data_IF_021477706410
#
_entry.id   IF_021477706410
#
_cell.length_a   1.000
_cell.length_b   1.000
_cell.length_c   1.000
_cell.angle_alpha   90.00
_cell.angle_beta   90.00
_cell.angle_gamma   90.00
#
_symmetry.space_group_name_H-M   'P 1'
#
loop_
_entity.id
_entity.type
_entity.pdbx_description
1 polymer ?
#
# COMPACT_ATOMS: atom_id res chain seq x y z
N UNK A 1 18.01 30.54 4.39
CA UNK A 1 17.25 30.32 5.50
C UNK A 1 16.86 28.83 5.63
N UNK A 2 16.85 28.58 6.71
CA UNK A 2 16.87 27.22 7.43
C UNK A 2 15.66 26.99 8.28
N UNK A 3 14.97 26.29 7.69
CA UNK A 3 13.33 26.02 8.24
C UNK A 3 12.94 24.82 9.39
N UNK A 4 12.98 24.64 10.31
CA UNK A 4 13.09 23.87 11.26
C UNK A 4 11.23 23.21 11.50
N UNK A 5 10.94 22.06 11.65
CA UNK A 5 9.73 21.70 11.78
C UNK A 5 9.98 20.65 12.87
N UNK A 6 9.13 21.00 14.01
CA UNK A 6 9.06 19.76 15.24
C UNK A 6 7.73 19.37 15.06
N UNK A 7 7.32 18.43 15.01
CA UNK A 7 6.00 17.58 14.95
C UNK A 7 6.06 16.06 16.24
N UNK A 8 4.75 15.53 16.82
CA UNK A 8 4.80 14.86 17.26
C UNK A 8 3.78 13.71 16.31
N UNK A 9 3.88 12.35 16.44
CA UNK A 9 3.72 11.53 15.49
C UNK A 9 2.96 10.40 16.71
N UNK A 10 1.70 10.56 16.80
CA UNK A 10 0.66 9.93 17.38
C UNK A 10 -0.03 8.94 16.66
N UNK A 11 -0.20 6.91 16.87
CA UNK A 11 -1.07 6.43 16.68
C UNK A 11 -2.35 6.25 17.19
N UNK A 12 -3.01 6.28 16.61
CA UNK A 12 -4.78 6.77 17.36
C UNK A 12 -5.73 6.01 16.28
N UNK A 13 -6.09 4.68 17.26
CA UNK A 13 -6.95 3.79 16.40
C UNK A 13 -7.10 3.03 14.86
N UNK A 14 -5.37 3.11 14.78
CA UNK A 14 -4.58 2.97 13.48
C UNK A 14 -4.48 4.05 12.41
N UNK A 15 -5.08 5.15 12.99
CA UNK A 15 -4.97 6.72 11.95
C UNK A 15 -3.96 7.16 12.80
N UNK A 16 -2.73 7.92 11.96
CA UNK A 16 -1.50 8.58 11.95
C UNK A 16 -1.86 10.20 12.35
N UNK A 17 -1.85 10.74 13.19
CA UNK A 17 -2.05 12.35 13.85
C UNK A 17 -0.28 12.20 13.87
N UNK A 18 0.06 13.78 13.01
CA UNK A 18 0.92 14.63 13.08
C UNK A 18 0.41 15.87 13.46
N UNK A 19 0.68 16.23 14.89
CA UNK A 19 0.71 17.39 15.29
C UNK A 19 1.86 18.24 15.42
N UNK A 20 1.97 19.46 14.75
CA UNK A 20 3.12 20.50 14.90
C UNK A 20 2.92 21.12 16.40
N UNK A 21 4.13 22.29 17.14
CA UNK A 21 4.01 22.46 18.30
C UNK A 21 3.06 23.98 18.49
N UNK A 22 2.73 24.61 17.07
CA UNK A 22 1.83 25.70 16.93
C UNK A 22 0.35 24.64 16.79
N UNK A 23 0.15 23.64 17.28
CA UNK A 23 -1.06 23.12 17.58
C UNK A 23 -2.42 22.40 16.34
N UNK A 24 -1.64 22.28 14.87
CA UNK A 24 -1.64 22.25 13.37
C UNK A 24 -1.85 20.70 13.55
N UNK A 25 -2.89 20.38 12.65
CA UNK A 25 -2.91 18.52 12.80
C UNK A 25 -2.94 18.04 11.28
N UNK A 26 -2.54 16.85 11.00
CA UNK A 26 -2.67 16.33 9.78
C UNK A 26 -2.89 15.16 10.22
N UNK A 27 -3.98 14.04 9.55
CA UNK A 27 -4.18 12.83 9.99
C UNK A 27 -4.01 11.84 8.64
N UNK A 28 -3.56 10.79 8.76
CA UNK A 28 -3.27 10.14 7.67
C UNK A 28 -4.21 8.57 8.42
N UNK A 29 -5.37 8.68 7.28
CA UNK A 29 -6.28 7.48 7.80
C UNK A 29 -5.78 6.08 7.57
N UNK A 30 -6.01 5.34 8.63
CA UNK A 30 -6.05 4.00 8.77
C UNK A 30 -6.16 2.85 7.62
N UNK A 31 -7.23 3.36 6.55
CA UNK A 31 -7.35 2.69 5.31
C UNK A 31 -6.78 3.37 4.08
N UNK A 32 -6.15 4.57 4.07
CA UNK A 32 -5.11 5.44 3.13
C UNK A 32 -3.85 4.29 3.55
N UNK A 33 -3.58 2.72 3.36
CA UNK A 33 -2.59 2.10 3.06
C UNK A 33 -1.72 2.82 2.44
N UNK A 34 -2.01 3.14 1.07
CA UNK A 34 -0.38 3.95 0.63
C UNK A 34 0.06 5.16 0.87
N UNK A 35 -0.43 6.07 1.77
CA UNK A 35 -0.39 7.13 2.33
C UNK A 35 0.34 6.78 3.63
N UNK A 36 -0.25 5.93 4.43
CA UNK A 36 0.63 5.08 5.63
C UNK A 36 2.23 4.37 5.46
N UNK A 37 2.04 3.72 3.82
CA UNK A 37 3.63 3.34 3.40
C UNK A 37 4.30 4.18 3.34
N UNK A 38 4.11 5.32 2.40
CA UNK A 38 4.84 6.51 2.02
C UNK A 38 4.80 7.46 3.56
N UNK A 39 4.53 7.54 4.68
CA UNK A 39 4.95 8.04 5.48
C UNK A 39 5.66 7.45 6.79
N UNK A 40 5.31 6.00 6.73
CA UNK A 40 6.51 4.93 7.28
C UNK A 40 8.09 5.12 7.04
N UNK A 41 8.17 5.26 5.53
CA UNK A 41 9.37 5.72 4.88
C UNK A 41 9.86 6.98 5.45
N UNK A 42 9.15 7.69 5.29
CA UNK A 42 9.45 8.70 5.69
C UNK A 42 10.25 9.15 6.85
N UNK A 43 9.38 8.69 7.92
CA UNK A 43 9.74 8.11 9.00
C UNK A 43 11.29 7.35 9.45
N UNK A 44 11.21 6.58 9.19
CA UNK A 44 12.05 5.58 8.96
C UNK A 44 13.59 6.35 8.73
N UNK A 45 13.46 7.18 7.40
CA UNK A 45 14.52 7.88 6.91
C UNK A 45 15.31 9.18 7.77
N UNK A 46 13.98 9.57 8.42
CA UNK A 46 14.23 10.72 9.04
C UNK A 46 14.26 10.69 10.63
N UNK A 47 14.76 9.45 11.36
CA UNK A 47 14.51 8.96 12.90
C UNK A 47 15.40 7.53 12.99
N UNK A 48 15.97 7.24 13.84
CA UNK A 48 17.10 6.24 14.50
C UNK A 48 16.39 5.19 14.89
N UNK A 49 14.85 5.41 14.45
CA UNK A 49 13.94 4.40 15.06
C UNK A 49 14.46 2.96 14.30
N UNK A 50 13.74 1.88 15.49
CA UNK A 50 14.33 0.73 14.73
C UNK A 50 13.38 0.57 13.85
N UNK A 51 13.51 -0.17 12.83
CA UNK A 51 12.27 -0.54 11.52
C UNK A 51 11.38 -1.11 12.06
N UNK A 52 11.45 -2.06 13.07
CA UNK A 52 10.02 -2.61 13.73
C UNK A 52 9.08 -1.80 14.00
N UNK A 53 9.55 -1.54 14.86
CA UNK A 53 8.83 -0.30 16.07
C UNK A 53 8.36 1.08 14.89
N UNK A 54 8.95 1.33 14.02
CA UNK A 54 8.60 2.40 13.15
C UNK A 54 7.09 1.49 12.31
N UNK A 55 7.27 0.27 11.61
CA UNK A 55 6.17 -0.49 11.28
C UNK A 55 4.88 -0.73 11.98
N UNK A 56 5.51 -1.22 13.11
CA UNK A 56 4.08 -0.88 14.26
C UNK A 56 3.39 0.24 14.36
N UNK A 57 3.87 1.55 14.73
CA UNK A 57 3.76 2.11 14.84
C UNK A 57 2.48 2.91 13.74
N UNK A 58 3.01 2.51 12.44
CA UNK A 58 2.21 2.31 11.31
C UNK A 58 1.12 1.17 10.85
N UNK A 59 1.03 0.94 11.77
CA UNK A 59 0.08 -0.74 11.51
C UNK A 59 0.90 -1.77 11.01
N UNK A 60 1.92 -1.80 10.64
CA UNK A 60 2.05 -2.93 9.57
C UNK A 60 3.08 -3.55 10.59
N UNK A 61 2.91 -5.58 10.30
CA UNK A 61 3.36 -6.59 11.04
C UNK A 61 4.49 -6.68 10.61
N UNK A 62 5.18 -6.76 9.59
CA UNK A 62 6.37 -6.88 8.97
C UNK A 62 7.85 -6.10 8.39
N UNK A 63 9.12 -5.91 8.66
CA UNK A 63 9.97 -5.18 8.37
C UNK A 63 10.03 -5.61 6.45
N UNK A 64 9.59 -6.23 6.12
CA UNK A 64 9.69 -5.93 4.65
C UNK A 64 9.11 -5.39 3.72
N UNK A 65 7.57 -5.35 4.66
CA UNK A 65 6.71 -3.82 4.20
C UNK A 65 7.03 -2.75 4.05
N UNK A 66 8.56 -2.22 4.97
CA UNK A 66 9.22 -1.26 4.94
C UNK A 66 10.11 -1.39 3.45
N UNK A 67 10.94 -2.44 3.36
CA UNK A 67 11.42 -2.77 2.39
C UNK A 67 11.03 -2.36 1.31
N UNK A 68 9.72 -3.33 1.10
CA UNK A 68 9.33 -3.38 -0.54
C UNK A 68 8.95 -1.80 -0.42
N UNK A 69 8.00 -1.57 0.61
CA UNK A 69 7.52 -0.12 0.14
C UNK A 69 9.01 1.15 0.12
N UNK A 70 10.02 1.06 0.21
CA UNK A 70 10.99 1.63 0.37
C UNK A 70 11.57 1.65 -1.14
N UNK A 71 11.90 0.24 -1.40
CA UNK A 71 12.36 -0.40 -3.01
C UNK A 71 11.21 0.45 -4.15
N UNK A 72 10.40 0.21 -3.93
CA UNK A 72 9.02 1.09 -5.31
C UNK A 72 9.40 2.23 -4.92
N UNK A 73 9.29 2.83 -4.11
CA UNK A 73 9.32 4.26 -3.94
C UNK A 73 10.53 4.90 -4.59
N UNK A 74 11.96 4.34 -4.64
CA UNK A 74 13.29 4.55 -5.27
C UNK A 74 13.10 4.48 -6.72
N UNK A 75 12.27 3.54 -7.16
CA UNK A 75 12.06 3.00 -8.16
C UNK A 75 11.42 3.22 -9.12
N UNK A 76 9.84 3.54 -8.74
CA UNK A 76 8.58 4.19 -9.43
C UNK A 76 8.10 5.77 -9.16
N UNK A 77 8.63 5.61 -7.72
CA UNK A 77 8.35 6.53 -6.51
C UNK A 77 6.85 6.42 -5.90
N UNK A 78 5.76 7.21 -5.93
CA UNK A 78 4.72 7.33 -4.93
C UNK A 78 3.73 6.90 -5.51
N UNK A 79 3.98 6.63 -6.91
CA UNK A 79 2.54 6.23 -7.46
C UNK A 79 2.59 4.41 -7.63
N UNK A 80 3.93 3.95 -7.59
CA UNK A 80 4.32 2.42 -7.38
C UNK A 80 3.42 1.72 -6.05
N UNK A 81 3.35 2.67 -5.08
CA UNK A 81 2.52 2.30 -3.38
C UNK A 81 1.36 1.77 -3.66
N UNK A 82 0.30 2.40 -5.20
CA UNK A 82 -0.73 2.08 -5.19
C UNK A 82 -1.21 0.66 -5.78
N UNK A 83 -2.34 0.33 -5.27
CA UNK A 83 -2.11 -1.13 -5.67
C UNK A 83 -2.62 -1.84 -7.38
N UNK A 84 -1.69 -2.19 -7.84
CA UNK A 84 -1.88 -2.61 -9.42
C UNK A 84 -3.01 -3.22 -9.67
N UNK A 85 -3.87 -2.90 -10.37
CA UNK A 85 -4.98 -3.90 -11.03
C UNK A 85 -4.70 -5.11 -11.14
N UNK A 86 -5.26 -5.83 -10.15
CA UNK A 86 -5.05 -7.45 -10.25
C UNK A 86 -5.52 -7.85 -11.72
N UNK A 87 -4.90 -8.62 -12.43
CA UNK A 87 -5.43 -9.15 -13.74
C UNK A 87 -6.59 -10.32 -13.14
N UNK A 88 -7.76 -10.97 -14.25
CA UNK A 88 -8.61 -11.53 -13.36
C UNK A 88 -8.05 -12.83 -12.78
N UNK A 89 -8.90 -12.13 -11.36
CA UNK A 89 -8.66 -13.45 -10.48
C UNK A 89 -8.71 -14.95 -10.80
N UNK A 90 -9.77 -15.37 -11.93
CA UNK A 90 -10.03 -16.38 -12.46
C UNK A 90 -9.81 -16.73 -13.64
N UNK A 91 -8.86 -18.08 -13.84
CA UNK A 91 -9.39 -18.83 -15.09
C UNK A 91 -10.27 -18.54 -15.73
N UNK A 92 -11.00 -17.95 -16.57
CA UNK A 92 -12.24 -18.74 -17.12
C UNK A 92 -11.95 -19.97 -18.02
N UNK A 93 -12.35 -21.23 -16.93
CA UNK A 93 -12.75 -22.22 -17.38
C UNK A 93 -14.15 -21.82 -17.86
N UNK A 94 -13.52 -22.43 -19.38
CA UNK A 94 -15.00 -22.37 -20.29
C UNK A 94 -15.86 -23.76 -19.91
N UNK A 95 -17.20 -22.89 -19.47
CA UNK A 95 -18.57 -23.85 -18.73
C UNK A 95 -18.27 -25.36 -19.27
N UNK A 96 -18.66 -26.67 -18.96
CA UNK A 96 -18.77 -27.64 -19.76
C UNK A 96 -20.07 -27.54 -20.73
N UNK A 97 -21.19 -26.69 -20.58
CA UNK A 97 -21.93 -26.38 -21.94
C UNK A 97 -21.61 -25.85 -22.83
N UNK A 98 -20.68 -24.72 -22.91
CA UNK A 98 -19.95 -23.64 -23.33
C UNK A 98 -19.16 -24.78 -24.32
N UNK A 99 -18.17 -25.43 -24.12
CA UNK A 99 -17.48 -26.94 -24.15
C UNK A 99 -18.59 -27.41 -25.49
N UNK A 100 -19.47 -28.39 -24.52
CA UNK A 100 -20.50 -28.70 -25.58
C UNK A 100 -20.93 -28.52 -26.35
N UNK A 101 -21.31 -27.13 -26.63
CA UNK A 101 -21.85 -26.24 -27.76
C UNK A 101 -20.92 -26.18 -28.75
N UNK A 102 -19.15 -25.59 -27.92
CA UNK A 102 -18.35 -24.91 -29.16
C UNK A 102 -18.24 -26.55 -30.07
N UNK A 103 -18.39 -27.73 -29.62
CA UNK A 103 -18.17 -29.07 -30.15
C UNK A 103 -18.78 -29.38 -31.07
N UNK A 104 -20.26 -28.94 -30.31
CA UNK A 104 -21.49 -29.18 -31.69
C UNK A 104 -21.38 -28.53 -32.60
N UNK A 105 -21.36 -26.86 -33.09
CA UNK A 105 -20.98 -26.17 -33.88
C UNK A 105 -19.55 -26.64 -34.75
N UNK A 106 -18.50 -26.95 -34.03
CA UNK A 106 -17.60 -27.75 -34.88
C UNK A 106 -17.61 -29.02 -35.84
N UNK A 107 -18.95 -29.58 -35.16
CA UNK A 107 -19.13 -31.15 -35.81
C UNK A 107 -20.45 -30.57 -36.62
N UNK A 108 -21.55 -29.87 -36.46
CA UNK A 108 -22.67 -29.53 -37.07
C UNK A 108 -22.25 -29.04 -39.00
N UNK A 109 -20.85 -28.42 -39.09
CA UNK A 109 -20.65 -28.06 -40.62
C UNK A 109 -20.27 -29.40 -41.35
N UNK A 110 -20.72 -30.22 -41.60
CA UNK A 110 -20.57 -30.95 -42.46
C UNK A 110 -21.83 -31.77 -43.30
#
# INVERSE_FOLDING_TARGET
METQITFAIISRDGDILYRTLDGKEYVVKYEDICQRKLEMVKVAQLTDLPIKDVCQIFGFKSKQTYYHAKGVLEEIGSVGLFPRKTGPKRNYVMSEELVTRAIELRFRTN
#
